data_IF_796994662780
#
_entry.id   IF_796994662780
#
_cell.length_a   1.000
_cell.length_b   1.000
_cell.length_c   1.000
_cell.angle_alpha   90.00
_cell.angle_beta   90.00
_cell.angle_gamma   90.00
#
_symmetry.space_group_name_H-M   'P 1'
#
loop_
_entity.id
_entity.type
_entity.pdbx_description
1 polymer ?
#
# COMPACT_ATOMS: atom_id res chain seq x y z
N UNK A 1 42.77 14.86 -0.24
CA UNK A 1 42.92 14.72 -1.55
C UNK A 1 41.95 13.34 -2.03
N UNK A 2 41.09 13.63 -2.55
CA UNK A 2 39.67 12.86 -2.85
C UNK A 2 39.45 12.99 -4.58
N UNK A 3 40.03 12.30 -5.30
CA UNK A 3 39.34 12.61 -6.43
C UNK A 3 38.01 11.53 -6.56
N UNK A 4 37.25 12.39 -7.43
CA UNK A 4 35.43 12.61 -7.80
C UNK A 4 35.20 10.83 -8.59
N UNK A 5 34.45 10.09 -7.73
CA UNK A 5 33.85 8.70 -8.45
C UNK A 5 33.10 8.72 -9.87
N UNK A 6 32.98 9.83 -10.12
CA UNK A 6 32.38 10.50 -11.40
C UNK A 6 32.73 9.36 -12.64
N UNK A 7 34.22 9.68 -13.14
CA UNK A 7 34.69 8.99 -14.10
C UNK A 7 34.72 7.79 -14.04
N UNK A 8 34.30 6.66 -13.64
CA UNK A 8 33.63 5.17 -13.55
C UNK A 8 32.19 5.11 -13.98
N UNK A 9 31.52 5.79 -14.28
CA UNK A 9 30.57 5.72 -14.40
C UNK A 9 29.71 5.72 -15.77
N UNK A 10 30.52 7.15 -15.98
CA UNK A 10 30.45 7.27 -17.87
C UNK A 10 31.47 6.19 -18.65
N UNK A 11 32.05 5.40 -18.01
CA UNK A 11 32.96 4.71 -18.77
C UNK A 11 32.37 3.25 -19.11
N UNK A 12 31.15 3.05 -18.28
CA UNK A 12 30.05 1.65 -17.80
C UNK A 12 29.54 1.41 -18.84
N UNK A 13 28.64 2.91 -19.00
CA UNK A 13 27.53 3.39 -20.11
C UNK A 13 27.97 3.39 -21.36
N UNK A 14 28.94 3.70 -21.89
CA UNK A 14 29.66 3.80 -23.40
C UNK A 14 29.69 2.01 -23.69
N UNK A 15 29.89 1.46 -22.52
CA UNK A 15 30.73 -0.17 -23.50
C UNK A 15 29.10 -0.78 -23.77
N UNK A 16 27.64 -0.78 -22.99
CA UNK A 16 26.47 -1.38 -22.94
C UNK A 16 25.90 -0.62 -24.24
N UNK A 17 26.27 0.39 -25.00
CA UNK A 17 25.90 0.61 -26.15
C UNK A 17 26.35 0.22 -27.27
N UNK A 18 27.62 -0.23 -27.03
CA UNK A 18 27.79 -0.91 -28.34
C UNK A 18 27.56 -2.61 -28.66
N UNK A 19 26.95 -3.32 -27.60
CA UNK A 19 26.62 -4.62 -28.18
C UNK A 19 24.98 -5.10 -28.64
N UNK A 20 24.38 -4.13 -28.82
CA UNK A 20 22.94 -4.31 -29.77
C UNK A 20 23.56 -4.53 -31.11
N UNK A 21 23.70 -5.60 -31.62
CA UNK A 21 23.71 -6.02 -32.90
C UNK A 21 21.87 -5.63 -33.30
N UNK A 22 22.53 -4.35 -34.89
CA UNK A 22 21.68 -4.22 -35.44
C UNK A 22 21.05 -5.46 -36.19
N UNK A 23 20.35 -6.26 -35.96
CA UNK A 23 19.49 -7.11 -36.64
C UNK A 23 18.56 -6.45 -38.10
N UNK A 24 19.47 -5.72 -39.02
CA UNK A 24 18.70 -5.61 -40.08
C UNK A 24 17.18 -6.51 -40.76
N UNK A 25 16.25 -6.44 -40.27
CA UNK A 25 15.08 -7.32 -40.44
C UNK A 25 15.09 -6.90 -42.16
N UNK A 26 14.97 -7.97 -42.96
CA UNK A 26 14.82 -7.86 -44.28
C UNK A 26 13.10 -7.41 -44.23
N UNK A 27 12.64 -6.51 -45.02
CA UNK A 27 11.04 -6.55 -45.32
C UNK A 27 10.38 -7.35 -46.42
N UNK A 28 11.17 -7.92 -46.67
CA UNK A 28 10.17 -8.84 -47.18
C UNK A 28 9.38 -10.73 -46.36
N UNK A 29 10.06 -10.77 -44.98
CA UNK A 29 9.84 -11.67 -44.52
C UNK A 29 8.44 -11.08 -43.51
N UNK A 30 7.19 -11.51 -43.97
CA UNK A 30 5.81 -11.51 -43.15
C UNK A 30 6.39 -12.41 -41.82
N UNK A 31 6.13 -11.49 -40.55
CA UNK A 31 6.56 -12.14 -39.33
C UNK A 31 5.52 -13.10 -39.02
N UNK A 32 6.23 -14.00 -38.95
CA UNK A 32 4.56 -15.12 -38.53
C UNK A 32 4.10 -14.43 -37.28
N UNK A 33 2.56 -14.16 -37.39
CA UNK A 33 1.43 -13.43 -36.38
C UNK A 33 1.51 -14.11 -35.00
N UNK A 34 2.01 -15.66 -34.97
CA UNK A 34 1.69 -15.98 -33.67
C UNK A 34 3.27 -15.53 -33.43
N UNK A 35 4.42 -15.56 -33.51
CA UNK A 35 5.45 -14.92 -33.57
C UNK A 35 5.23 -13.76 -32.86
N UNK A 36 4.82 -12.66 -33.30
CA UNK A 36 4.51 -11.19 -32.96
C UNK A 36 3.38 -11.25 -31.88
N UNK A 37 2.70 -12.31 -32.01
CA UNK A 37 1.44 -12.12 -30.65
C UNK A 37 2.73 -12.78 -29.18
N UNK A 38 3.46 -13.78 -29.46
CA UNK A 38 4.15 -14.04 -28.62
C UNK A 38 5.23 -12.70 -28.16
N UNK A 39 5.36 -12.29 -28.86
CA UNK A 39 6.67 -11.22 -28.63
C UNK A 39 6.12 -10.31 -27.77
N UNK A 40 4.34 -9.33 -28.50
CA UNK A 40 3.57 -8.88 -27.50
C UNK A 40 3.42 -9.24 -26.13
N UNK A 41 3.21 -10.96 -25.67
CA UNK A 41 3.61 -11.07 -24.52
C UNK A 41 4.63 -10.72 -23.75
N UNK A 42 5.65 -11.29 -24.58
CA UNK A 42 7.09 -10.74 -23.79
C UNK A 42 7.23 -9.77 -23.40
N UNK A 43 6.68 -8.67 -24.12
CA UNK A 43 7.06 -7.12 -24.24
C UNK A 43 6.32 -6.81 -22.78
N UNK A 44 4.66 -6.79 -22.83
CA UNK A 44 3.47 -6.70 -21.53
C UNK A 44 4.32 -7.62 -20.65
N UNK A 45 4.95 -8.53 -20.73
CA UNK A 45 5.49 -9.53 -19.50
C UNK A 45 6.59 -8.72 -19.12
N UNK A 46 7.39 -7.99 -19.57
CA UNK A 46 8.56 -7.21 -19.53
C UNK A 46 8.03 -5.49 -18.73
N UNK A 47 6.91 -5.15 -19.01
CA UNK A 47 6.37 -4.02 -18.60
C UNK A 47 6.60 -2.60 -19.69
N UNK A 48 6.75 -3.44 -20.74
CA UNK A 48 7.21 -2.29 -21.96
C UNK A 48 5.96 -2.70 -23.05
N UNK A 49 4.52 -2.03 -21.73
CA UNK A 49 3.28 -1.80 -22.42
C UNK A 49 2.80 -1.02 -23.88
N UNK A 50 3.88 0.12 -23.94
CA UNK A 50 3.98 0.75 -25.09
C UNK A 50 4.57 0.24 -26.59
N UNK A 51 5.10 -1.00 -26.38
CA UNK A 51 5.83 -1.57 -27.53
C UNK A 51 4.60 -2.92 -27.48
N UNK A 52 4.45 -3.46 -26.59
CA UNK A 52 3.12 -4.13 -26.87
C UNK A 52 1.77 -3.71 -27.43
N UNK A 53 1.45 -2.31 -27.12
CA UNK A 53 0.30 -2.15 -27.62
C UNK A 53 0.34 -1.40 -29.23
N UNK A 54 1.68 -1.38 -29.30
CA UNK A 54 2.45 -0.87 -31.04
C UNK A 54 2.00 -2.14 -31.36
N UNK A 55 2.71 -2.90 -31.10
CA UNK A 55 3.04 -5.14 -32.09
C UNK A 55 1.36 -5.43 -31.87
N UNK A 56 0.21 -5.06 -31.00
CA UNK A 56 -0.65 -5.67 -31.10
C UNK A 56 -2.04 -4.71 -32.03
N UNK A 57 -1.77 -3.64 -31.93
CA UNK A 57 -2.41 -2.81 -33.01
C UNK A 57 -2.20 -3.16 -34.26
N UNK A 58 -0.76 -3.44 -35.13
CA UNK A 58 -0.42 -4.00 -36.25
C UNK A 58 -0.84 -5.01 -36.37
N UNK A 59 -0.54 -6.03 -35.43
CA UNK A 59 -1.19 -7.29 -35.94
C UNK A 59 -2.80 -7.02 -36.12
N UNK A 60 -3.28 -6.20 -35.38
CA UNK A 60 -4.71 -6.53 -35.48
C UNK A 60 -5.29 -5.42 -36.91
N UNK A 61 -4.00 -4.81 -37.16
CA UNK A 61 -4.53 -3.88 -38.73
C UNK A 61 -4.25 -5.30 -39.53
N UNK A 62 -3.29 -6.32 -39.47
CA UNK A 62 -3.11 -7.17 -40.20
C UNK A 62 -3.87 -7.98 -40.19
N UNK A 63 -4.65 -8.05 -39.39
CA UNK A 63 -5.62 -9.58 -38.93
C UNK A 63 -6.17 -9.13 -37.81
N UNK A 64 -7.32 -8.13 -38.30
CA UNK A 64 -8.65 -8.30 -37.71
C UNK A 64 -9.69 -9.16 -37.41
N UNK A 65 -9.29 -10.45 -37.65
CA UNK A 65 -10.27 -11.67 -36.85
C UNK A 65 -9.33 -12.28 -35.87
N UNK A 66 -7.95 -11.65 -35.27
CA UNK A 66 -7.26 -12.57 -34.71
C UNK A 66 -7.99 -12.05 -33.20
N UNK A 67 -8.83 -12.38 -32.40
CA UNK A 67 -9.11 -12.20 -31.30
C UNK A 67 -8.24 -12.46 -30.18
N UNK A 68 -7.77 -13.34 -30.13
CA UNK A 68 -6.72 -13.51 -28.92
C UNK A 68 -5.83 -12.22 -28.81
N UNK A 69 -5.40 -11.42 -30.11
CA UNK A 69 -4.52 -10.81 -29.79
C UNK A 69 -5.81 -9.46 -29.33
N UNK A 70 -6.75 -9.54 -29.66
CA UNK A 70 -7.97 -8.43 -29.21
C UNK A 70 -8.31 -8.07 -27.74
N UNK A 71 -8.21 -9.40 -27.15
CA UNK A 71 -8.60 -9.73 -25.97
C UNK A 71 -7.65 -9.36 -25.10
N UNK A 72 -6.33 -9.69 -25.49
CA UNK A 72 -5.02 -9.27 -24.65
C UNK A 72 -4.61 -7.88 -25.32
N UNK A 73 -4.47 -7.01 -26.16
CA UNK A 73 -4.48 -5.50 -25.91
C UNK A 73 -5.42 -5.14 -25.50
N UNK A 74 -6.90 -5.36 -24.98
CA UNK A 74 -7.45 -4.87 -24.37
C UNK A 74 -7.32 -4.35 -22.76
N UNK A 75 -6.76 -5.91 -22.59
CA UNK A 75 -6.08 -6.08 -21.21
C UNK A 75 -4.68 -5.06 -21.15
N UNK A 76 -3.87 -5.06 -21.64
CA UNK A 76 -2.81 -4.14 -22.03
C UNK A 76 -3.19 -2.84 -21.58
N UNK A 77 -4.31 -2.43 -22.62
CA UNK A 77 -4.95 -1.19 -22.30
C UNK A 77 -5.02 -0.81 -21.06
N UNK A 78 -6.33 -1.93 -20.19
CA UNK A 78 -6.54 -1.93 -18.89
C UNK A 78 -5.56 -1.62 -18.23
N UNK A 79 -4.33 -2.40 -17.82
CA UNK A 79 -3.11 -2.63 -17.33
C UNK A 79 -2.62 -0.74 -17.35
N UNK A 80 -2.32 -0.12 -17.97
CA UNK A 80 -2.04 1.26 -18.00
C UNK A 80 -2.86 2.60 -17.65
N UNK A 81 -4.93 1.57 -17.80
CA UNK A 81 -5.55 2.64 -16.95
C UNK A 81 -5.79 3.57 -18.16
N UNK A 82 -5.46 3.13 -19.74
CA UNK A 82 -6.26 3.22 -20.87
C UNK A 82 -7.65 3.06 -21.49
N UNK A 83 -8.31 2.94 -20.35
CA UNK A 83 -9.78 2.24 -20.85
C UNK A 83 -11.03 2.82 -22.11
N UNK A 84 -10.61 3.99 -22.80
CA UNK A 84 -11.20 4.20 -23.90
C UNK A 84 -10.46 3.40 -24.84
N UNK A 85 -8.82 3.28 -24.99
CA UNK A 85 -8.76 2.83 -25.85
C UNK A 85 -8.83 0.95 -25.42
N UNK A 86 -9.16 0.81 -24.50
CA UNK A 86 -9.33 -1.02 -24.58
C UNK A 86 -10.90 -1.10 -24.97
N UNK A 87 -11.67 0.09 -24.36
CA UNK A 87 -13.16 -0.60 -24.92
C UNK A 87 -13.24 -0.89 -26.53
N UNK A 88 -12.54 0.61 -26.79
CA UNK A 88 -12.33 0.41 -28.64
C UNK A 88 -12.23 -0.96 -29.06
N UNK A 89 -11.33 -1.48 -28.30
CA UNK A 89 -10.83 -2.87 -29.40
C UNK A 89 -11.68 -3.82 -29.12
N UNK A 90 -12.39 -3.97 -27.28
CA UNK A 90 -13.19 -5.08 -27.02
C UNK A 90 -14.72 -4.66 -27.71
N UNK A 91 -15.54 -4.19 -27.60
CA UNK A 91 -16.47 -3.60 -27.55
C UNK A 91 -17.61 -3.92 -28.96
N UNK A 92 -16.35 -3.68 -30.26
CA UNK A 92 -16.64 -4.68 -31.59
C UNK A 92 -16.48 -6.11 -31.24
N UNK A 93 -15.71 -6.70 -30.64
CA UNK A 93 -15.50 -7.72 -30.33
C UNK A 93 -16.85 -8.71 -29.68
N UNK A 94 -17.17 -8.22 -28.55
CA UNK A 94 -18.57 -8.18 -27.94
C UNK A 94 -19.79 -8.65 -28.80
N UNK A 95 -19.93 -7.22 -29.64
CA UNK A 95 -20.95 -7.18 -30.69
C UNK A 95 -20.73 -8.33 -31.56
N UNK A 96 -20.12 -8.88 -31.77
CA UNK A 96 -19.26 -9.74 -33.49
C UNK A 96 -19.62 -11.38 -32.73
N UNK A 97 -19.08 -11.47 -31.05
CA UNK A 97 -18.80 -12.79 -30.84
C UNK A 97 -19.76 -12.79 -29.27
N UNK A 98 -20.95 -12.97 -29.58
CA UNK A 98 -21.87 -13.28 -28.13
C UNK A 98 -21.73 -14.06 -27.44
N UNK A 99 -21.49 -15.38 -28.28
CA UNK A 99 -20.97 -16.79 -27.09
C UNK A 99 -19.68 -16.83 -27.06
N UNK A 100 -18.57 -15.78 -27.21
CA UNK A 100 -17.09 -16.19 -26.74
C UNK A 100 -16.97 -15.85 -25.11
N UNK A 101 -17.03 -16.77 -24.50
CA UNK A 101 -16.61 -16.45 -23.29
C UNK A 101 -15.48 -15.37 -22.81
N UNK A 102 -14.69 -16.08 -23.24
CA UNK A 102 -13.41 -14.57 -23.07
C UNK A 102 -13.29 -13.42 -23.02
N UNK A 103 -14.16 -13.13 -24.36
CA UNK A 103 -14.55 -11.64 -24.25
C UNK A 103 -15.23 -11.65 -23.53
N UNK A 104 -16.03 -11.80 -22.71
CA UNK A 104 -16.89 -11.29 -21.64
C UNK A 104 -16.54 -11.56 -20.41
N UNK A 105 -15.33 -11.94 -20.47
CA UNK A 105 -14.66 -12.27 -19.52
C UNK A 105 -13.25 -10.76 -19.01
N UNK A 106 -12.73 -10.79 -20.39
CA UNK A 106 -12.02 -9.60 -20.25
C UNK A 106 -12.81 -8.33 -20.10
N UNK A 107 -14.33 -8.46 -20.58
CA UNK A 107 -15.15 -7.42 -20.42
C UNK A 107 -14.55 -7.21 -18.58
N UNK A 108 -15.29 -8.21 -17.81
CA UNK A 108 -15.34 -8.22 -16.72
C UNK A 108 -14.41 -7.73 -15.74
N UNK A 109 -13.09 -8.25 -16.28
CA UNK A 109 -11.84 -7.57 -15.81
C UNK A 109 -11.47 -6.05 -16.34
N UNK A 110 -11.59 -5.21 -17.26
CA UNK A 110 -11.92 -3.99 -17.77
C UNK A 110 -12.22 -3.41 -16.73
N UNK A 111 -13.39 -3.91 -16.67
CA UNK A 111 -15.27 -3.06 -15.80
C UNK A 111 -14.97 -2.78 -14.38
N UNK A 112 -13.89 -4.09 -14.03
CA UNK A 112 -13.39 -4.65 -12.38
C UNK A 112 -12.42 -3.10 -12.22
N UNK A 113 -11.49 -3.33 -13.11
CA UNK A 113 -10.21 -2.29 -13.36
C UNK A 113 -10.84 -0.76 -13.24
N UNK A 114 -11.64 -0.39 -14.23
CA UNK A 114 -12.18 0.93 -14.82
C UNK A 114 -13.06 1.21 -13.17
N UNK A 115 -13.50 0.41 -12.15
CA UNK A 115 -14.54 0.65 -11.44
C UNK A 115 -15.71 0.76 -12.02
N UNK A 116 -16.46 0.30 -12.94
CA UNK A 116 -17.84 0.42 -13.71
C UNK A 116 -18.69 -0.71 -13.52
N UNK A 117 -19.54 -0.66 -12.10
CA UNK A 117 -20.25 -1.90 -11.65
C UNK A 117 -21.03 -2.24 -12.94
N UNK A 118 -22.15 -1.38 -13.18
CA UNK A 118 -22.88 -1.47 -14.60
C UNK A 118 -22.35 -2.23 -15.31
N UNK A 119 -21.03 -1.90 -15.86
CA UNK A 119 -20.93 -2.72 -17.29
C UNK A 119 -19.94 -4.31 -16.64
N UNK A 120 -19.42 -4.11 -15.25
CA UNK A 120 -19.18 -5.75 -14.68
C UNK A 120 -20.43 -6.55 -14.32
N UNK A 121 -21.12 -5.99 -14.48
CA UNK A 121 -22.36 -6.77 -13.74
C UNK A 121 -23.33 -7.17 -14.58
N UNK A 122 -23.61 -6.60 -16.01
CA UNK A 122 -23.48 -7.15 -17.18
C UNK A 122 -22.47 -7.93 -17.74
N UNK A 123 -21.17 -7.76 -18.06
CA UNK A 123 -20.67 -8.64 -18.05
C UNK A 123 -20.35 -10.21 -17.56
N UNK A 124 -19.96 -9.92 -16.44
CA UNK A 124 -20.17 -11.27 -15.60
C UNK A 124 -21.34 -12.08 -15.51
N UNK A 125 -22.66 -11.70 -15.75
CA UNK A 125 -23.95 -12.25 -16.15
C UNK A 125 -23.67 -13.39 -17.52
N UNK A 126 -23.20 -12.35 -18.19
CA UNK A 126 -23.14 -13.19 -19.41
C UNK A 126 -22.02 -14.58 -19.56
N UNK A 127 -20.65 -13.82 -19.10
CA UNK A 127 -19.57 -14.59 -19.03
C UNK A 127 -20.05 -15.89 -18.02
N UNK A 128 -20.82 -15.85 -17.22
CA UNK A 128 -21.12 -16.61 -16.33
C UNK A 128 -22.13 -17.33 -16.55
N UNK A 129 -23.27 -16.97 -17.19
CA UNK A 129 -24.29 -17.88 -18.26
C UNK A 129 -23.95 -18.95 -19.71
N UNK A 130 -22.23 -18.44 -19.89
CA UNK A 130 -21.35 -18.92 -20.97
C UNK A 130 -20.60 -20.38 -20.27
N UNK A 131 -19.97 -19.51 -18.87
CA UNK A 131 -18.71 -20.59 -18.56
C UNK A 131 -19.60 -20.60 -16.63
N UNK A 132 -20.22 -21.74 -16.16
CA UNK A 132 -21.20 -21.41 -15.32
C UNK A 132 -20.42 -21.60 -13.64
N UNK A 133 -18.93 -22.13 -14.09
CA UNK A 133 -17.68 -22.35 -12.99
C UNK A 133 -16.94 -21.14 -12.52
N UNK A 134 -17.51 -20.21 -13.67
CA UNK A 134 -16.62 -18.56 -13.72
C UNK A 134 -17.62 -17.51 -12.52
N UNK A 135 -18.24 -18.07 -12.02
CA UNK A 135 -19.63 -17.52 -11.23
C UNK A 135 -18.97 -16.67 -9.84
N UNK A 136 -18.10 -17.59 -9.81
CA UNK A 136 -17.33 -17.50 -8.16
C UNK A 136 -16.30 -16.01 -8.10
N UNK A 137 -15.71 -15.66 -9.65
CA UNK A 137 -14.31 -14.98 -9.71
C UNK A 137 -15.67 -13.93 -9.83
N UNK A 138 -16.67 -13.54 -10.10
CA UNK A 138 -16.98 -12.34 -10.70
C UNK A 138 -18.00 -12.21 -9.64
N UNK A 139 -17.93 -13.01 -8.42
CA UNK A 139 -18.55 -12.11 -7.67
C UNK A 139 -17.29 -11.85 -6.79
N UNK A 140 -16.65 -12.35 -6.41
CA UNK A 140 -15.47 -11.40 -5.88
C UNK A 140 -15.08 -10.24 -6.32
N UNK A 141 -14.80 -9.95 -7.25
CA UNK A 141 -14.81 -8.99 -8.42
C UNK A 141 -15.95 -8.06 -7.69
N UNK A 142 -17.37 -8.08 -8.05
CA UNK A 142 -18.49 -7.24 -7.47
C UNK A 142 -18.06 -6.85 -5.93
N UNK A 143 -18.05 -7.74 -5.02
CA UNK A 143 -17.53 -7.36 -3.65
C UNK A 143 -16.00 -6.70 -3.76
N UNK A 144 -15.44 -6.90 -4.71
CA UNK A 144 -14.25 -6.61 -3.91
C UNK A 144 -14.27 -4.70 -4.67
N UNK A 145 -15.56 -4.45 -5.68
CA UNK A 145 -15.86 -2.90 -6.03
C UNK A 145 -16.68 -2.67 -5.40
N UNK A 146 -17.17 -2.82 -4.78
CA UNK A 146 -18.15 -2.88 -3.52
C UNK A 146 -17.38 -2.02 -2.24
N UNK A 147 -16.29 -2.27 -2.23
CA UNK A 147 -15.40 -1.83 -0.83
C UNK A 147 -14.31 -0.82 -1.33
N UNK A 148 -14.04 -0.70 -2.93
CA UNK A 148 -13.96 0.50 -3.66
C UNK A 148 -14.29 1.74 -3.96
N UNK A 149 -15.55 1.64 -4.26
CA UNK A 149 -16.10 2.41 -4.94
C UNK A 149 -16.70 3.99 -3.54
N UNK A 150 -16.29 4.84 -4.20
CA UNK A 150 -16.82 5.99 -3.34
C UNK A 150 -18.37 5.80 -2.63
N UNK A 151 -18.95 5.61 -3.42
CA UNK A 151 -20.61 5.30 -2.78
C UNK A 151 -21.05 3.49 -2.34
N UNK A 152 -20.31 3.49 -2.09
CA UNK A 152 -20.11 1.72 -1.47
C UNK A 152 -19.41 1.76 -0.52
N UNK A 153 -18.29 2.59 -0.23
CA UNK A 153 -17.32 2.31 1.20
C UNK A 153 -18.57 2.37 2.22
N UNK A 154 -18.76 1.46 3.16
CA UNK A 154 -19.42 1.56 4.19
C UNK A 154 -18.46 2.03 5.06
N UNK A 155 -19.14 2.56 6.35
CA UNK A 155 -18.11 3.06 7.26
C UNK A 155 -17.61 1.47 8.80
N UNK A 156 -16.27 2.12 8.57
CA UNK A 156 -15.87 0.76 9.38
C UNK A 156 -15.50 1.51 11.21
N UNK A 157 -15.97 0.65 12.07
CA UNK A 157 -15.84 0.91 13.46
C UNK A 157 -14.51 0.31 13.64
N UNK A 158 -13.38 0.71 14.49
CA UNK A 158 -12.75 0.03 14.94
C UNK A 158 -12.32 -0.01 16.54
N UNK A 159 -12.05 -0.89 17.11
CA UNK A 159 -11.17 -0.92 18.74
C UNK A 159 -9.69 -1.84 19.12
N UNK A 160 -9.32 -1.01 19.60
CA UNK A 160 -7.98 -1.66 19.58
C UNK A 160 -7.41 -1.66 20.73
N UNK A 161 -6.86 -2.81 21.60
CA UNK A 161 -6.34 -2.83 22.97
C UNK A 161 -4.69 -2.81 22.90
N UNK A 162 -3.98 -2.20 23.16
CA UNK A 162 -2.19 -2.83 23.01
C UNK A 162 -1.46 -2.03 24.35
N UNK A 163 -0.45 -3.47 24.48
CA UNK A 163 -0.20 -3.47 25.95
C UNK A 163 1.55 -3.74 25.02
N UNK A 164 2.58 -2.93 26.26
CA UNK A 164 3.76 -2.80 25.97
C UNK A 164 4.15 -3.39 27.56
N UNK A 165 5.20 -4.03 27.63
CA UNK A 165 6.02 -4.27 29.04
C UNK A 165 7.35 -4.05 28.46
N UNK A 166 8.27 -3.04 29.93
CA UNK A 166 9.90 -3.00 29.59
C UNK A 166 10.11 -3.72 31.02
N UNK A 167 11.38 -4.22 30.53
CA UNK A 167 11.85 -4.81 31.51
C UNK A 167 12.57 -4.15 32.74
N UNK A 168 13.24 -2.82 31.78
CA UNK A 168 14.07 -2.19 32.64
C UNK A 168 14.00 -0.51 32.06
N UNK A 169 14.45 0.28 32.98
CA UNK A 169 15.11 0.59 34.30
C UNK A 169 13.73 -0.15 35.22
N UNK A 170 12.61 0.60 35.11
CA UNK A 170 11.75 0.35 36.32
C UNK A 170 10.76 -0.63 35.41
N UNK A 171 10.12 -1.56 35.72
CA UNK A 171 9.53 -2.70 35.42
C UNK A 171 8.06 -1.93 35.01
N UNK A 172 7.96 -1.14 33.77
CA UNK A 172 6.49 -0.76 33.12
C UNK A 172 5.66 -1.35 32.01
N UNK A 173 4.60 -1.26 32.47
CA UNK A 173 3.31 -1.42 31.98
C UNK A 173 2.81 -0.46 31.08
N UNK A 174 2.68 -0.61 29.89
CA UNK A 174 1.76 0.49 29.11
C UNK A 174 0.47 0.05 28.66
N UNK A 175 -0.61 0.24 29.02
CA UNK A 175 -2.35 0.16 28.38
C UNK A 175 -2.63 0.95 27.51
N UNK A 176 -2.75 0.47 26.42
CA UNK A 176 -3.68 1.77 25.86
C UNK A 176 -5.19 1.30 24.87
N UNK A 177 -5.96 1.74 24.90
CA UNK A 177 -7.46 1.21 24.08
C UNK A 177 -7.54 2.86 22.96
N UNK A 178 -7.47 2.23 21.76
CA UNK A 178 -7.79 2.98 20.69
C UNK A 178 -8.98 2.90 20.14
N UNK A 179 -10.20 3.72 19.88
CA UNK A 179 -11.38 3.73 19.29
C UNK A 179 -11.76 4.50 18.54
N UNK A 180 -12.44 4.26 16.95
CA UNK A 180 -12.43 5.41 16.15
C UNK A 180 -13.38 4.45 15.17
N UNK A 181 -13.26 5.76 14.00
CA UNK A 181 -13.58 5.32 12.76
C UNK A 181 -13.31 5.07 11.51
N UNK A 182 -13.70 5.10 10.26
CA UNK A 182 -13.15 5.40 8.67
C UNK A 182 -14.45 5.47 8.30
N UNK A 183 -14.48 6.73 8.24
CA UNK A 183 -15.73 7.27 7.39
C UNK A 183 -15.25 7.51 6.21
N UNK A 184 -15.85 7.01 4.96
CA UNK A 184 -14.75 7.42 3.83
C UNK A 184 -16.08 8.16 3.40
N UNK A 185 -15.90 8.92 1.82
CA UNK A 185 -16.07 9.86 0.95
C UNK A 185 -16.00 9.82 -0.35
N UNK A 186 -16.09 10.63 -1.29
CA UNK A 186 -15.96 10.77 -2.85
C UNK A 186 -14.25 10.63 -3.32
N UNK A 187 -13.66 11.65 -2.14
CA UNK A 187 -12.28 11.72 -2.50
C UNK A 187 -11.03 11.19 -1.78
N UNK A 188 -11.80 9.92 -0.96
CA UNK A 188 -11.14 9.91 0.49
C UNK A 188 -11.77 9.38 1.57
N UNK A 189 -10.97 9.59 2.54
CA UNK A 189 -11.80 8.61 4.19
C UNK A 189 -11.05 9.75 5.14
N UNK A 190 -11.92 10.27 6.13
CA UNK A 190 -11.75 10.17 7.35
C UNK A 190 -11.81 9.26 8.53
N UNK A 191 -10.66 9.59 9.59
CA UNK A 191 -10.59 8.51 10.52
C UNK A 191 -10.72 9.71 12.17
N UNK A 192 -11.71 9.80 12.34
CA UNK A 192 -11.54 10.33 13.68
C UNK A 192 -11.03 9.25 15.07
N UNK A 193 -10.46 9.46 15.78
CA UNK A 193 -10.23 8.52 16.82
C UNK A 193 -9.69 8.81 18.20
N UNK A 194 -10.28 8.06 19.16
CA UNK A 194 -9.59 8.29 20.67
C UNK A 194 -8.72 7.27 21.11
N UNK A 195 -7.90 7.87 21.69
CA UNK A 195 -6.67 7.18 22.30
C UNK A 195 -6.60 7.32 23.58
N UNK A 196 -7.36 5.92 24.47
CA UNK A 196 -7.01 6.20 26.38
C UNK A 196 -6.10 5.23 26.74
N UNK A 197 -4.44 6.36 27.07
CA UNK A 197 -3.57 5.27 27.53
C UNK A 197 -3.69 5.21 29.35
N UNK A 198 -3.17 4.38 29.50
CA UNK A 198 -2.66 4.26 30.98
C UNK A 198 -1.36 3.70 30.62
N UNK A 199 -0.45 3.84 31.96
CA UNK A 199 0.58 3.26 32.34
C UNK A 199 1.06 3.07 33.34
N UNK A 200 1.00 1.96 33.60
CA UNK A 200 1.66 1.34 35.64
C UNK A 200 3.36 0.82 35.47
N UNK A 201 3.33 1.41 36.59
CA UNK A 201 4.80 1.62 37.04
C UNK A 201 5.95 2.47 36.99
N UNK A 202 6.79 2.62 37.32
CA UNK A 202 7.56 3.76 37.32
C UNK A 202 7.38 5.09 38.34
N UNK A 203 7.79 5.60 38.68
CA UNK A 203 7.45 7.08 39.72
C UNK A 203 6.40 7.41 39.78
N UNK A 204 5.61 7.78 38.20
CA UNK A 204 4.17 8.52 38.48
C UNK A 204 3.13 7.75 37.46
N UNK A 205 2.63 6.99 37.92
CA UNK A 205 1.28 6.07 37.39
C UNK A 205 0.81 7.03 36.98
N UNK A 206 0.54 6.90 35.54
CA UNK A 206 -0.35 7.87 34.60
C UNK A 206 -1.56 7.60 33.72
N UNK A 207 -2.83 8.30 33.65
CA UNK A 207 -3.82 8.18 32.11
C UNK A 207 -3.80 9.27 31.67
N UNK A 208 -3.69 9.31 30.36
CA UNK A 208 -4.03 10.23 29.28
C UNK A 208 -4.75 10.13 28.23
N UNK A 209 -5.57 10.91 27.75
CA UNK A 209 -6.60 10.95 26.75
C UNK A 209 -5.91 11.84 25.67
N UNK A 210 -6.14 11.14 23.94
CA UNK A 210 -5.55 11.70 22.92
C UNK A 210 -6.97 11.91 21.78
N UNK A 211 -7.49 12.86 20.92
CA UNK A 211 -8.29 13.00 20.16
C UNK A 211 -7.36 13.40 18.63
N UNK A 212 -7.89 12.66 17.98
CA UNK A 212 -7.16 12.47 16.85
C UNK A 212 -8.17 12.40 15.49
N UNK A 213 -7.91 13.73 14.24
CA UNK A 213 -8.39 13.75 13.10
C UNK A 213 -7.46 12.69 12.45
N UNK A 214 -7.46 12.07 11.72
CA UNK A 214 -6.85 11.90 9.90
C UNK A 214 -7.53 11.64 9.06
N UNK A 215 -7.31 12.21 7.77
CA UNK A 215 -7.76 12.17 6.39
C UNK A 215 -6.91 11.93 5.85
N UNK A 216 -7.25 10.81 4.67
CA UNK A 216 -6.71 10.11 3.52
C UNK A 216 -6.96 10.85 2.19
N UNK A 217 -6.95 11.86 1.72
CA UNK A 217 -7.38 12.49 0.24
C UNK A 217 -6.49 11.97 -0.92
N UNK A 218 -7.60 11.30 -1.67
CA UNK A 218 -7.07 11.52 -2.75
C UNK A 218 -7.07 12.75 -3.91
N UNK A 219 -5.77 12.82 -4.42
CA UNK A 219 -5.59 14.22 -5.33
C UNK A 219 -5.74 13.88 -6.69
N UNK A 220 -5.34 12.62 -6.64
CA UNK A 220 -5.36 12.11 -8.37
C UNK A 220 -5.70 10.95 -8.60
N UNK A 221 -5.06 10.11 -9.80
CA UNK A 221 -5.08 8.67 -9.82
C UNK A 221 -4.08 7.70 -9.21
N UNK A 222 -3.17 8.58 -9.40
CA UNK A 222 -1.92 8.11 -8.77
C UNK A 222 -1.44 9.00 -7.19
N UNK A 223 -1.49 9.93 -7.04
CA UNK A 223 -1.06 10.40 -5.73
C UNK A 223 -2.67 10.67 -4.49
N UNK A 224 -2.27 10.37 -3.38
CA UNK A 224 -2.68 10.25 -2.14
C UNK A 224 -2.43 11.27 -1.02
N UNK A 225 -2.84 12.39 -0.34
CA UNK A 225 -1.94 12.63 1.04
C UNK A 225 -3.33 12.48 2.13
N UNK A 226 -2.28 11.95 3.08
CA UNK A 226 -2.45 12.01 4.56
C UNK A 226 -1.99 13.14 5.11
N UNK A 227 -3.46 13.74 5.50
CA UNK A 227 -3.34 15.30 7.01
C UNK A 227 -3.52 14.21 8.43
N UNK A 228 -3.09 14.79 9.11
CA UNK A 228 -3.48 14.46 10.78
C UNK A 228 -3.20 15.27 11.72
N UNK A 229 -3.96 15.55 12.38
CA UNK A 229 -3.93 16.59 13.72
C UNK A 229 -4.97 15.53 15.02
N UNK A 230 -3.85 15.79 15.76
CA UNK A 230 -4.27 15.34 16.91
C UNK A 230 -4.29 16.08 18.61
N UNK A 231 -4.81 16.12 19.46
CA UNK A 231 -5.12 17.22 20.85
C UNK A 231 -5.05 15.57 21.94
N UNK A 232 -4.45 16.47 22.99
CA UNK A 232 -4.38 15.34 24.35
C UNK A 232 -4.89 16.59 24.95
N UNK A 233 -6.14 16.67 25.93
CA UNK A 233 -6.34 17.43 26.28
C UNK A 233 -5.95 18.21 28.10
N UNK A 234 -5.73 16.76 28.61
CA UNK A 234 -5.20 16.85 29.76
C UNK A 234 -4.15 17.48 30.50
N UNK A 235 -3.32 18.25 29.89
CA UNK A 235 -2.18 18.72 29.62
C UNK A 235 -1.25 18.50 30.64
N UNK A 236 -1.45 17.24 31.21
CA UNK A 236 -0.28 16.48 32.30
C UNK A 236 0.60 15.35 31.40
N UNK A 237 0.82 15.67 29.85
CA UNK A 237 1.88 15.41 29.13
C UNK A 237 2.44 14.41 29.11
N UNK A 238 2.12 13.21 29.95
CA UNK A 238 2.77 12.27 30.28
C UNK A 238 3.11 11.01 29.37
N UNK A 239 1.69 10.70 28.21
CA UNK A 239 1.87 9.67 27.39
C UNK A 239 1.60 10.60 26.03
N UNK A 240 0.35 11.04 25.89
CA UNK A 240 0.84 11.66 24.40
C UNK A 240 0.91 13.09 24.60
N UNK A 241 1.41 13.18 23.13
CA UNK A 241 1.67 14.90 22.81
C UNK A 241 1.02 15.67 22.77
N UNK A 242 0.77 16.64 23.28
CA UNK A 242 -0.64 17.79 23.45
C UNK A 242 -0.99 17.88 21.69
N UNK A 243 0.08 18.10 21.23
CA UNK A 243 -0.26 18.23 19.77
C UNK A 243 0.61 17.11 19.35
N UNK A 244 -0.43 16.74 18.22
CA UNK A 244 0.15 16.06 16.76
C UNK A 244 -0.22 16.71 15.82
N UNK A 245 0.32 16.67 14.89
CA UNK A 245 0.28 16.54 13.24
C UNK A 245 0.94 16.31 12.47
N UNK A 246 0.52 15.53 11.40
CA UNK A 246 0.85 14.68 10.54
C UNK A 246 1.11 15.09 8.86
N UNK A 247 1.73 15.66 8.33
CA UNK A 247 1.36 15.27 6.82
C UNK A 247 2.17 14.56 6.00
N UNK A 248 1.72 13.55 5.14
CA UNK A 248 2.82 12.84 4.04
C UNK A 248 1.54 12.53 2.66
N UNK A 249 2.92 12.82 1.38
CA UNK A 249 2.37 12.79 0.42
C UNK A 249 2.95 11.22 -0.38
N UNK A 250 1.63 10.43 -1.10
CA UNK A 250 2.05 9.42 -1.84
C UNK A 250 2.54 10.18 -3.54
N UNK A 251 3.04 9.03 -3.89
CA UNK A 251 3.13 9.14 -5.73
C UNK A 251 3.16 7.54 -5.41
N UNK A 252 2.19 7.04 -6.42
CA UNK A 252 1.89 5.45 -7.33
C UNK A 252 2.82 5.91 -8.34
N UNK A 253 3.62 5.00 -8.75
CA UNK A 253 4.54 4.69 -9.88
C UNK A 253 4.14 3.42 -10.72
N UNK A 254 4.73 3.48 -11.66
CA UNK A 254 4.45 1.82 -13.02
C UNK A 254 4.81 1.23 -12.37
N UNK A 255 4.68 -0.18 -12.65
CA UNK A 255 5.30 -1.47 -12.57
C UNK A 255 5.15 -1.32 -10.69
N UNK A 256 4.19 -1.34 -9.96
CA UNK A 256 3.62 -1.71 -8.49
C UNK A 256 4.56 -0.51 -7.59
N UNK A 257 4.80 0.36 -7.86
CA UNK A 257 6.07 1.25 -7.08
C UNK A 257 5.29 2.35 -6.45
N UNK A 258 5.72 2.32 -5.66
CA UNK A 258 5.02 3.53 -4.40
C UNK A 258 6.27 4.48 -3.88
N UNK A 259 6.21 5.75 -3.75
CA UNK A 259 7.50 6.39 -3.23
C UNK A 259 6.24 7.83 -2.32
N UNK A 260 6.74 7.85 -0.79
CA UNK A 260 6.09 8.59 -0.03
C UNK A 260 6.94 9.67 0.74
N UNK A 261 6.92 11.11 0.88
CA UNK A 261 7.59 11.96 1.71
C UNK A 261 6.48 12.53 2.82
N UNK A 262 6.64 12.67 3.83
CA UNK A 262 5.71 13.20 4.70
C UNK A 262 6.68 14.18 6.05
N UNK A 263 6.16 14.67 6.69
CA UNK A 263 6.42 15.38 7.83
C UNK A 263 5.58 15.48 8.88
N UNK A 264 6.05 14.98 10.42
CA UNK A 264 5.32 14.48 11.61
C UNK A 264 5.95 15.72 12.46
N UNK A 265 4.61 16.55 13.17
CA UNK A 265 5.33 17.07 14.10
C UNK A 265 4.78 16.44 15.55
N UNK A 266 5.40 16.90 16.92
CA UNK A 266 4.82 16.40 18.01
C UNK A 266 5.27 17.24 18.76
N UNK A 267 4.46 17.67 19.76
CA UNK A 267 4.19 18.91 21.32
C UNK A 267 4.29 18.09 22.57
N UNK A 268 5.34 17.82 23.04
CA UNK A 268 5.08 17.59 24.65
C UNK A 268 5.50 18.92 25.23
N UNK A 269 6.23 18.86 25.91
CA UNK A 269 7.12 20.50 26.93
C UNK A 269 8.42 20.86 25.86
N UNK A 270 8.59 20.35 24.50
CA UNK A 270 9.47 21.20 23.46
C UNK A 270 9.01 20.45 22.32
N UNK A 271 9.04 20.82 21.23
CA UNK A 271 8.97 20.27 19.88
C UNK A 271 9.71 19.45 19.11
N UNK A 272 9.16 18.14 18.53
CA UNK A 272 9.64 17.40 17.62
C UNK A 272 9.49 17.34 16.45
N UNK A 273 10.25 17.27 15.47
CA UNK A 273 9.40 17.21 14.32
C UNK A 273 10.52 16.07 13.38
N UNK A 274 9.74 14.99 12.87
CA UNK A 274 10.39 13.77 12.07
C UNK A 274 10.10 14.64 10.22
N UNK A 275 11.29 14.05 9.31
CA UNK A 275 10.86 13.74 8.03
C UNK A 275 10.67 12.33 8.04
N UNK A 276 9.35 11.99 6.82
CA UNK A 276 9.15 10.35 6.57
C UNK A 276 9.25 10.10 5.01
N UNK A 277 10.33 8.85 5.10
CA UNK A 277 10.25 8.31 3.38
C UNK A 277 10.19 7.15 3.42
N UNK A 278 9.18 7.04 2.13
CA UNK A 278 8.92 5.54 1.88
C UNK A 278 9.31 5.33 0.77
N UNK A 279 9.65 3.63 0.18
CA UNK A 279 9.67 3.02 -0.47
C UNK A 279 8.91 1.77 -0.82
N UNK A 280 7.80 1.56 -1.57
CA UNK A 280 7.30 0.07 -1.56
C UNK A 280 7.02 -0.05 -2.55
N UNK A 281 6.92 -1.57 -2.77
CA UNK A 281 6.45 -2.61 -3.88
C UNK A 281 5.37 -3.13 -4.07
N UNK A 282 4.43 -3.16 -4.77
CA UNK A 282 3.48 -4.68 -4.70
C UNK A 282 3.94 -5.35 -5.99
N UNK A 283 3.89 -6.69 -5.78
CA UNK A 283 4.15 -7.27 -6.79
C UNK A 283 3.17 -9.11 -6.14
N UNK A 284 2.13 -9.40 -7.59
CA UNK A 284 1.59 -10.68 -6.91
C UNK A 284 0.80 -10.35 -5.75
N UNK A 285 0.95 -11.18 -5.07
CA UNK A 285 0.14 -11.26 -3.31
C UNK A 285 1.01 -10.67 -2.24
N UNK A 286 2.46 -10.11 -2.35
CA UNK A 286 2.99 -9.59 -1.73
C UNK A 286 3.09 -7.66 -2.32
N UNK A 287 3.72 -7.23 -0.66
CA UNK A 287 3.99 -6.12 -0.63
C UNK A 287 5.54 -5.83 0.30
N UNK A 288 6.06 -5.02 -0.22
CA UNK A 288 7.41 -4.31 0.56
C UNK A 288 7.38 -3.37 0.93
N UNK A 289 7.96 -2.93 1.84
CA UNK A 289 8.52 -1.16 2.31
C UNK A 289 9.63 -1.25 3.08
N UNK A 290 10.75 0.15 2.58
CA UNK A 290 11.50 0.14 3.18
C UNK A 290 10.85 1.48 3.36
N UNK A 291 10.53 2.05 5.06
CA UNK A 291 10.03 3.28 5.63
C UNK A 291 11.75 3.84 6.22
N UNK A 292 11.81 5.02 6.07
CA UNK A 292 13.06 5.65 6.99
C UNK A 292 11.94 6.87 7.73
N UNK A 293 12.78 7.12 9.08
CA UNK A 293 12.44 8.63 10.16
C UNK A 293 13.84 9.62 10.34
N UNK A 294 13.56 10.39 9.53
CA UNK A 294 15.11 11.27 9.78
C UNK A 294 14.42 12.71 10.82
N UNK A 295 14.94 12.65 12.30
CA UNK A 295 15.02 12.94 13.25
C UNK A 295 15.91 14.10 13.28
N UNK A 296 15.71 15.63 13.97
CA UNK A 296 16.46 16.31 14.23
C UNK A 296 16.77 17.19 15.41
N UNK A 297 17.87 16.33 16.30
CA UNK A 297 17.88 16.88 17.57
C UNK A 297 18.67 18.10 17.63
N UNK A 298 19.04 18.71 19.15
CA UNK A 298 19.74 19.66 18.89
C UNK A 298 20.74 19.52 18.55
N UNK A 299 21.42 18.39 18.95
CA UNK A 299 23.13 17.83 18.82
C UNK A 299 22.91 16.27 17.64
N UNK A 300 22.49 16.58 16.74
CA UNK A 300 22.34 15.74 15.52
C UNK A 300 20.91 15.55 15.12
N UNK A 301 21.41 14.39 14.17
CA UNK A 301 20.57 13.59 13.15
C UNK A 301 20.57 12.44 13.38
N UNK A 302 19.64 11.53 14.24
CA UNK A 302 18.61 10.52 14.38
C UNK A 302 18.01 9.91 13.20
N UNK A 303 18.33 8.53 12.69
CA UNK A 303 17.72 7.96 11.56
C UNK A 303 17.17 6.42 11.70
N UNK A 304 16.23 6.04 11.69
CA UNK A 304 15.57 4.73 11.83
C UNK A 304 14.94 4.24 10.27
N UNK A 305 15.35 3.02 10.19
CA UNK A 305 15.03 2.06 9.02
C UNK A 305 13.76 1.18 9.53
N UNK A 306 12.62 0.84 8.72
CA UNK A 306 11.78 -0.04 8.94
C UNK A 306 11.85 -0.78 7.63
N UNK A 307 11.80 -2.32 7.53
CA UNK A 307 11.98 -3.35 6.69
C UNK A 307 10.24 -3.88 6.79
N UNK A 308 9.17 -4.02 5.66
CA UNK A 308 8.23 -4.35 5.98
C UNK A 308 8.09 -5.24 4.76
N UNK A 309 7.54 -6.79 5.44
CA UNK A 309 7.03 -7.71 3.76
C UNK A 309 5.78 -8.00 4.08
N UNK A 310 4.97 -7.49 3.27
CA UNK A 310 3.20 -8.52 3.75
C UNK A 310 2.81 -9.12 2.85
N UNK A 311 2.10 -10.24 2.77
CA UNK A 311 1.68 -11.13 2.08
C UNK A 311 0.28 -11.24 2.42
N UNK A 312 -1.16 -10.82 1.37
CA UNK A 312 -2.14 -10.82 1.55
C UNK A 312 -2.39 -12.86 0.94
N UNK A 313 -3.63 -12.95 1.49
CA UNK A 313 -4.02 -14.27 1.25
C UNK A 313 -5.16 -13.86 0.12
N UNK A 314 -6.73 -14.68 0.56
CA UNK A 314 -7.40 -14.31 -0.01
C UNK A 314 -8.21 -12.84 -0.39
N UNK A 315 -8.14 -12.11 0.70
CA UNK A 315 -8.46 -10.88 -0.09
C UNK A 315 -7.64 -9.09 0.46
N UNK A 316 -7.52 -8.30 0.33
CA UNK A 316 -7.08 -7.25 0.57
C UNK A 316 -6.64 -7.02 2.20
N UNK A 317 -7.87 -7.50 2.92
CA UNK A 317 -8.00 -7.51 4.59
C UNK A 317 -7.40 -8.63 5.11
N UNK A 318 -7.16 -9.70 4.21
CA UNK A 318 -6.44 -10.63 5.16
C UNK A 318 -5.40 -10.82 4.48
N UNK A 319 -4.64 -10.71 5.89
CA UNK A 319 -2.95 -10.57 5.18
C UNK A 319 -1.92 -10.88 6.60
N UNK A 320 -0.84 -11.35 6.63
CA UNK A 320 0.56 -11.06 7.53
C UNK A 320 1.13 -10.25 7.25
N UNK A 321 2.05 -9.35 8.16
CA UNK A 321 3.01 -8.72 7.82
C UNK A 321 4.17 -9.10 8.60
N UNK A 322 5.35 -8.89 8.17
CA UNK A 322 6.62 -8.93 9.15
C UNK A 322 7.13 -7.54 8.77
N UNK A 323 7.66 -6.80 10.35
CA UNK A 323 8.34 -5.57 10.46
C UNK A 323 9.40 -5.72 10.92
N UNK A 324 10.34 -5.39 10.60
CA UNK A 324 11.74 -5.33 11.10
C UNK A 324 12.40 -3.91 11.32
N UNK A 325 12.90 -3.24 12.44
CA UNK A 325 13.44 -2.01 12.80
C UNK A 325 14.62 -1.91 13.18
N UNK A 326 15.72 -0.89 13.05
CA UNK A 326 16.26 -0.70 13.08
C UNK A 326 16.83 1.33 13.48
N UNK A 327 17.48 1.62 14.50
CA UNK A 327 17.99 2.73 14.66
C UNK A 327 17.45 3.45 15.64
N UNK A 328 16.92 4.79 15.93
CA UNK A 328 16.93 5.52 17.09
C UNK A 328 15.67 6.12 16.98
N UNK A 329 15.15 6.51 15.98
CA UNK A 329 13.82 6.95 15.80
C UNK A 329 12.74 5.98 16.03
N UNK A 330 11.62 6.79 16.95
CA UNK A 330 10.41 5.59 17.35
C UNK A 330 9.77 5.13 16.06
N UNK A 331 9.08 4.19 15.87
CA UNK A 331 8.22 3.82 15.14
C UNK A 331 7.23 3.99 15.24
N UNK A 332 6.03 5.42 14.59
CA UNK A 332 4.58 4.89 14.61
C UNK A 332 3.47 3.82 14.39
N UNK A 333 2.36 3.69 15.74
CA UNK A 333 1.44 4.60 15.96
C UNK A 333 1.44 5.38 17.16
N UNK A 334 2.40 4.82 17.60
CA UNK A 334 2.14 5.26 19.72
C UNK A 334 3.19 5.72 19.98
N UNK A 335 3.36 7.20 19.40
CA UNK A 335 4.71 8.14 19.92
C UNK A 335 3.98 8.52 21.78
N UNK A 336 5.24 7.65 22.97
CA UNK A 336 5.37 8.11 23.81
C UNK A 336 6.24 8.39 24.46
N UNK A 337 6.76 9.62 24.86
CA UNK A 337 7.99 10.32 25.74
C UNK A 337 8.83 9.42 25.77
N UNK A 338 8.96 8.48 26.07
CA UNK A 338 10.27 7.80 26.47
C UNK A 338 10.75 7.35 25.48
N UNK A 339 10.01 6.96 24.20
CA UNK A 339 10.45 6.59 22.98
C UNK A 339 11.43 7.51 22.41
N UNK A 340 11.34 9.14 22.84
CA UNK A 340 12.44 10.09 21.96
C UNK A 340 13.92 9.96 22.70
N UNK A 341 13.97 9.32 23.88
CA UNK A 341 15.19 9.33 24.25
C UNK A 341 15.88 8.16 24.52
N UNK A 342 15.42 7.26 23.32
CA UNK A 342 15.85 6.05 23.31
C UNK A 342 17.21 6.49 22.48
N UNK A 343 18.38 5.57 22.51
CA UNK A 343 19.51 6.16 22.13
C UNK A 343 19.75 5.27 20.45
N UNK A 344 19.23 3.81 20.84
CA UNK A 344 19.12 3.09 19.60
C UNK A 344 18.09 1.36 19.74
N UNK A 345 17.65 0.86 18.80
CA UNK A 345 16.68 -0.20 19.17
C UNK A 345 16.98 -0.73 17.88
N UNK A 346 16.44 -2.15 17.94
CA UNK A 346 16.55 -3.38 16.75
C UNK A 346 15.21 -3.82 17.58
N UNK A 347 14.27 -3.92 16.50
CA UNK A 347 12.90 -4.32 16.64
C UNK A 347 12.12 -5.44 15.62
N UNK A 348 11.76 -6.30 16.09
CA UNK A 348 10.63 -6.99 15.00
C UNK A 348 9.66 -7.51 15.17
N UNK A 349 8.30 -7.36 14.86
CA UNK A 349 6.81 -7.54 14.83
C UNK A 349 6.06 -7.97 13.82
N UNK A 350 5.15 -9.13 13.88
CA UNK A 350 4.22 -9.84 13.30
C UNK A 350 2.89 -9.26 13.63
N UNK A 351 2.19 -8.95 12.39
CA UNK A 351 0.57 -8.03 12.31
C UNK A 351 0.21 -9.50 11.59
N UNK A 352 -1.25 -9.61 11.88
CA UNK A 352 -2.16 -10.63 11.14
C UNK A 352 -3.70 -10.10 11.44
N UNK A 353 -3.80 -9.88 10.29
CA UNK A 353 -5.70 -9.32 9.91
C UNK A 353 -5.89 -10.42 8.90
N UNK A 354 -7.43 -10.93 9.79
CA UNK A 354 -8.15 -11.32 8.77
C UNK A 354 -9.72 -11.50 8.88
N UNK A 355 -10.23 -11.07 7.92
CA UNK A 355 -11.81 -11.01 8.28
C UNK A 355 -12.08 -12.64 8.73
N UNK A 356 -13.36 -12.24 9.79
CA UNK A 356 -13.74 -13.19 10.89
C UNK A 356 -15.38 -13.56 10.18
N UNK A 357 -15.88 -12.38 9.45
CA UNK A 357 -16.76 -12.41 8.40
C UNK A 357 -17.02 -11.23 7.26
N UNK A 358 -18.65 -11.12 6.96
CA UNK A 358 -18.64 -9.69 5.74
C UNK A 358 -18.62 -8.39 6.96
N UNK A 359 -19.34 -8.43 8.18
CA UNK A 359 -19.26 -7.36 8.99
C UNK A 359 -17.96 -7.31 9.96
N UNK A 360 -17.16 -8.17 10.30
CA UNK A 360 -15.63 -7.96 11.56
C UNK A 360 -14.54 -8.46 11.24
N UNK A 361 -13.60 -7.91 11.35
CA UNK A 361 -11.86 -8.60 10.64
C UNK A 361 -11.63 -7.90 12.07
N UNK A 362 -10.55 -9.17 12.25
CA UNK A 362 -10.05 -9.17 13.15
C UNK A 362 -8.49 -8.50 13.39
N UNK A 363 -7.88 -8.04 14.17
CA UNK A 363 -6.23 -7.58 13.78
C UNK A 363 -5.61 -8.00 15.30
N UNK A 364 -4.74 -8.63 14.92
CA UNK A 364 -3.37 -9.14 15.84
C UNK A 364 -1.80 -8.56 15.33
N UNK A 365 -1.14 -8.14 16.57
CA UNK A 365 -0.19 -7.50 16.63
C UNK A 365 1.14 -8.35 17.82
N UNK A 366 1.86 -8.89 17.23
CA UNK A 366 2.96 -9.58 18.40
C UNK A 366 4.15 -8.54 18.22
N UNK A 367 5.14 -8.33 18.92
CA UNK A 367 6.69 -7.92 18.79
C UNK A 367 7.57 -7.77 20.00
N UNK A 368 9.19 -7.57 19.86
CA UNK A 368 9.86 -7.35 20.33
C UNK A 368 10.77 -6.19 20.52
N UNK A 369 11.09 -5.38 20.76
CA UNK A 369 12.23 -4.61 20.87
C UNK A 369 13.29 -4.85 21.70
N UNK A 370 14.60 -4.37 21.33
CA UNK A 370 15.89 -4.30 22.54
C UNK A 370 16.16 -2.99 21.88
N UNK A 371 16.17 -2.50 23.29
CA UNK A 371 16.47 -0.70 23.20
C UNK A 371 17.40 0.18 24.30
N UNK A 372 18.29 0.80 23.24
CA UNK A 372 19.29 1.32 24.41
C UNK A 372 18.39 2.51 24.82
N UNK A 373 18.80 2.86 26.20
CA UNK A 373 18.08 3.58 26.93
C UNK A 373 19.08 4.94 27.58
N UNK A 374 20.19 4.24 27.91
CA UNK A 374 21.01 5.40 28.14
C UNK A 374 22.76 4.37 27.76
N UNK A 375 23.76 5.00 27.65
CA UNK A 375 24.86 4.34 26.98
C UNK A 375 25.39 2.99 27.68
N UNK A 376 25.25 2.67 26.50
CA UNK A 376 25.60 0.68 26.71
C UNK A 376 24.39 0.26 27.30
N UNK A 377 23.38 0.56 28.12
CA UNK A 377 22.14 0.26 28.96
C UNK A 377 21.16 -0.65 28.00
N UNK A 378 20.60 -1.23 28.39
CA UNK A 378 19.99 -1.74 26.98
C UNK A 378 18.47 -2.26 28.01
N UNK A 379 16.98 -2.23 27.45
CA UNK A 379 15.82 -2.27 28.10
C UNK A 379 15.47 -3.92 27.07
N UNK A 380 14.49 -4.68 27.03
CA UNK A 380 13.71 -5.38 26.66
C UNK A 380 12.31 -4.31 26.48
N UNK A 381 11.75 -4.33 25.14
CA UNK A 381 10.00 -4.14 25.47
C UNK A 381 9.29 -5.59 24.53
N UNK A 382 8.31 -5.86 24.68
CA UNK A 382 7.74 -6.85 24.48
C UNK A 382 5.77 -5.90 24.37
N UNK A 383 5.99 -6.06 22.91
CA UNK A 383 4.31 -5.42 22.74
C UNK A 383 3.49 -6.50 21.88
N UNK A 384 2.18 -5.94 22.34
CA UNK A 384 0.50 -6.97 22.00
C UNK A 384 0.16 -6.03 21.52
N UNK A 385 -0.84 -6.18 20.51
CA UNK A 385 -2.11 -5.23 19.93
C UNK A 385 -3.03 -6.31 20.22
N UNK A 386 -4.35 -6.13 19.33
CA UNK A 386 -5.68 -6.67 19.18
C UNK A 386 -6.62 -6.05 19.33
N UNK A 387 -7.85 -6.18 18.26
CA UNK A 387 -8.58 -5.62 18.52
C UNK A 387 -9.62 -6.09 17.16
N UNK A 388 -10.67 -5.06 16.73
CA UNK A 388 -11.57 -5.96 15.59
C UNK A 388 -11.64 -4.03 14.70
N UNK A 389 -12.29 -4.48 13.65
CA UNK A 389 -12.57 -3.81 12.74
C UNK A 389 -14.21 -4.23 12.79
N UNK A 390 -15.85 -3.01 12.49
CA UNK A 390 -16.65 -3.48 12.44
C UNK A 390 -17.45 -2.84 11.52
N UNK A 391 -17.63 -3.60 10.30
CA UNK A 391 -18.35 -2.44 9.20
C UNK A 391 -19.74 -2.09 9.32
N UNK A 392 -20.19 -1.11 9.08
CA UNK A 392 -21.49 -0.51 9.74
C UNK A 392 -22.26 -0.76 8.07
N UNK A 393 -23.42 -2.31 7.64
CA UNK A 393 -23.92 -2.40 6.47
C UNK A 393 -25.43 -2.13 6.80
N UNK A 394 -25.57 -1.16 6.04
CA UNK A 394 -27.00 -0.77 5.91
C UNK A 394 -28.08 -1.86 5.66
#
# INVERSE_FOLDING_TARGET
MIQPMWRFLSSLLLVIYSLVPLYSQDPSVRADPEQEFNRMRELAAAGDYVAATETGNRLLEENPAYYDVALFLARVYGWESEFDSAWAVLDPLLEKEPGLYEAFATCADLAYWEHNTEKLDSCAVRASELEPDSAEIFDTYKTALQHTLPGALTPELFAFYSYDHFSVPYHRNWHMLTAGGEIPFDRGKLIPSLNAGYHAGGDYPGADLQVNLDAYLTLGPRNYLLLGYGISPNGTHNYFPGHRAVAELWQVLPAGFALSAGLRYFYWDRHFTYLTFSAEKYTGNYWFALRNYLFFKEYGTSASFYLSARRYFSQVNDYLTLILGYGTAPDEPILVVSDLDRLNAVSGRIEYSRPWNSRIRLLAMAGYSREEYADRQYRNRIMFKAGAYFRIIR
#
